data_IF_313637121202
#
_entry.id   IF_313637121202
#
_cell.length_a   1.000
_cell.length_b   1.000
_cell.length_c   1.000
_cell.angle_alpha   90.00
_cell.angle_beta   90.00
_cell.angle_gamma   90.00
#
_symmetry.space_group_name_H-M   'P 1'
#
loop_
_entity.id
_entity.type
_entity.pdbx_description
1 polymer ?
#
# COMPACT_ATOMS: atom_id res chain seq x y z
N UNK A 1 -0.08 23.28 -30.18
CA UNK A 1 1.36 22.91 -30.06
C UNK A 1 1.62 21.63 -29.93
N UNK A 2 2.16 20.49 -31.10
CA UNK A 2 2.26 19.60 -30.62
C UNK A 2 3.97 19.52 -30.43
N UNK A 3 4.28 18.59 -29.13
CA UNK A 3 6.12 18.08 -29.07
C UNK A 3 6.67 18.07 -30.15
N UNK A 4 7.94 18.44 -30.58
CA UNK A 4 9.16 17.85 -31.62
C UNK A 4 8.39 17.23 -33.03
N UNK A 5 7.01 18.19 -33.52
CA UNK A 5 6.68 17.55 -34.92
C UNK A 5 5.67 16.41 -34.41
N UNK A 6 5.52 15.86 -33.48
CA UNK A 6 4.99 14.81 -33.04
C UNK A 6 3.41 15.04 -33.18
N UNK A 7 2.45 13.72 -33.04
CA UNK A 7 1.06 14.34 -32.94
C UNK A 7 0.53 14.49 -31.35
N UNK A 8 2.00 14.42 -30.76
CA UNK A 8 1.37 14.77 -29.15
C UNK A 8 1.08 16.23 -28.57
N UNK A 9 0.02 16.81 -27.96
CA UNK A 9 0.05 17.67 -27.21
C UNK A 9 0.79 18.02 -26.16
N UNK A 10 1.23 19.22 -26.28
CA UNK A 10 2.14 19.86 -25.15
C UNK A 10 1.79 19.87 -24.23
N UNK A 11 0.47 20.04 -23.73
CA UNK A 11 -0.25 19.65 -22.50
C UNK A 11 -0.10 18.39 -21.96
N UNK A 12 -0.26 17.46 -22.74
CA UNK A 12 -0.44 15.74 -22.77
C UNK A 12 0.67 15.62 -22.22
N UNK A 13 2.11 15.87 -22.97
CA UNK A 13 3.63 16.03 -22.40
C UNK A 13 3.85 16.67 -20.98
N UNK A 14 3.39 17.18 -20.64
CA UNK A 14 3.48 17.92 -19.32
C UNK A 14 2.75 17.34 -18.48
N UNK A 15 1.84 16.56 -19.02
CA UNK A 15 1.25 15.61 -17.69
C UNK A 15 1.69 14.25 -17.54
N UNK A 16 2.19 13.86 -18.69
CA UNK A 16 3.24 12.74 -18.56
C UNK A 16 4.20 12.83 -17.58
N UNK A 17 4.74 13.62 -17.32
CA UNK A 17 5.87 14.33 -16.42
C UNK A 17 5.31 13.88 -15.20
N UNK A 18 4.20 14.79 -14.75
CA UNK A 18 3.40 14.92 -13.41
C UNK A 18 2.90 13.68 -13.12
N UNK A 19 2.96 12.54 -14.19
CA UNK A 19 2.39 11.04 -13.43
C UNK A 19 3.24 10.40 -13.34
N UNK A 20 4.57 10.46 -14.35
CA UNK A 20 5.81 9.94 -14.10
C UNK A 20 6.37 10.39 -12.45
N UNK A 21 6.53 11.64 -11.77
CA UNK A 21 6.78 12.09 -10.64
C UNK A 21 5.87 11.46 -9.70
N UNK A 22 4.32 11.21 -9.60
CA UNK A 22 3.53 10.88 -9.32
C UNK A 22 3.84 8.97 -8.83
N UNK A 23 4.20 8.35 -10.11
CA UNK A 23 4.16 6.72 -10.11
C UNK A 23 5.53 6.91 -9.67
N UNK A 24 6.74 7.42 -9.23
CA UNK A 24 7.74 7.44 -8.23
C UNK A 24 7.93 7.63 -6.79
N UNK A 25 6.87 8.69 -6.47
CA UNK A 25 6.70 8.60 -5.28
C UNK A 25 5.20 7.85 -4.39
N UNK A 26 4.36 7.36 -5.48
CA UNK A 26 3.97 5.89 -5.05
C UNK A 26 4.56 4.12 -4.93
N UNK A 27 5.78 4.81 -5.74
CA UNK A 27 6.31 3.62 -6.06
C UNK A 27 7.13 2.96 -3.87
N UNK A 28 8.20 4.47 -4.11
CA UNK A 28 8.62 4.31 -2.52
C UNK A 28 6.95 4.25 -1.47
N UNK A 29 6.32 4.89 -1.75
CA UNK A 29 4.90 4.73 -0.49
C UNK A 29 4.82 2.78 -1.00
N UNK A 30 4.78 2.26 -2.03
CA UNK A 30 4.81 1.11 -2.11
C UNK A 30 6.20 -0.05 -1.24
N UNK A 31 7.15 0.34 -1.83
CA UNK A 31 8.12 0.22 -0.99
C UNK A 31 8.19 0.14 0.47
N UNK A 32 7.57 1.03 1.15
CA UNK A 32 7.37 0.66 3.03
C UNK A 32 6.08 0.22 2.96
N UNK A 33 5.92 -0.26 2.34
CA UNK A 33 4.77 -0.74 2.94
C UNK A 33 4.56 -2.15 1.82
N UNK A 34 5.01 -3.06 1.53
CA UNK A 34 4.86 -4.34 0.57
C UNK A 34 3.42 -5.59 0.92
N UNK A 35 3.03 -5.07 1.98
CA UNK A 35 2.01 -5.96 2.73
C UNK A 35 0.67 -5.17 2.19
N UNK A 36 0.85 -4.10 1.16
CA UNK A 36 -0.81 -3.26 0.70
C UNK A 36 -0.77 -3.57 -0.96
N UNK A 37 -1.42 -5.07 -0.78
CA UNK A 37 -1.10 -5.31 -2.32
C UNK A 37 -1.95 -5.02 -3.34
N UNK A 38 -2.67 -3.95 -2.73
CA UNK A 38 -3.58 -2.99 -3.37
C UNK A 38 -3.12 -1.92 -4.34
N UNK A 39 -1.95 -1.68 -3.94
CA UNK A 39 -0.80 -0.34 -4.16
C UNK A 39 0.00 -0.92 -5.96
N UNK A 40 0.10 -2.29 -5.31
CA UNK A 40 0.69 -2.96 -6.60
C UNK A 40 -0.26 -2.54 -7.50
N UNK A 41 -1.06 -2.94 -7.31
CA UNK A 41 -2.32 -3.36 -8.64
C UNK A 41 -2.47 -1.61 -9.08
N UNK A 42 -2.39 -0.45 -8.22
CA UNK A 42 -2.94 0.33 -8.88
C UNK A 42 -1.30 1.05 -9.11
N UNK A 43 -0.32 1.05 -9.25
CA UNK A 43 1.07 1.12 -9.32
C UNK A 43 1.21 0.69 -10.88
N UNK A 44 0.92 -0.65 -11.13
CA UNK A 44 0.91 -0.99 -12.59
C UNK A 44 -0.48 -0.29 -13.63
N UNK A 45 -1.35 -0.45 -12.86
CA UNK A 45 -2.25 0.48 -13.55
C UNK A 45 -1.66 2.59 -13.84
N UNK A 46 -1.14 2.69 -13.49
CA UNK A 46 -0.77 4.07 -13.74
C UNK A 46 0.36 4.53 -14.54
N UNK A 47 1.12 2.96 -14.38
CA UNK A 47 2.51 2.77 -15.14
C UNK A 47 1.67 2.70 -17.01
N UNK A 48 0.69 2.08 -17.02
CA UNK A 48 0.01 1.10 -18.22
C UNK A 48 -0.68 2.42 -19.15
N UNK A 49 -1.19 3.76 -17.94
CA UNK A 49 -1.74 4.44 -18.29
C UNK A 49 -0.77 5.41 -18.69
N UNK A 50 0.68 5.50 -18.32
CA UNK A 50 1.87 6.71 -18.93
C UNK A 50 1.87 5.56 -20.06
N UNK A 51 2.57 4.48 -20.21
CA UNK A 51 2.47 4.05 -21.52
C UNK A 51 1.61 4.17 -22.64
N UNK A 52 0.65 4.01 -22.59
CA UNK A 52 -0.37 4.14 -23.19
C UNK A 52 -0.68 6.08 -23.83
N UNK A 53 -0.47 6.85 -22.73
CA UNK A 53 -0.17 8.09 -23.24
C UNK A 53 1.01 8.39 -24.25
N UNK A 54 2.41 8.03 -23.46
CA UNK A 54 3.06 7.67 -24.54
C UNK A 54 3.54 7.25 -25.52
N UNK A 55 2.51 5.96 -26.34
CA UNK A 55 2.83 5.54 -27.07
C UNK A 55 1.44 6.35 -27.90
N UNK A 56 0.70 6.01 -27.40
CA UNK A 56 -0.02 6.98 -28.34
C UNK A 56 0.10 8.55 -28.94
N UNK A 57 1.11 9.17 -27.77
CA UNK A 57 1.33 10.01 -28.23
C UNK A 57 2.34 10.44 -29.35
N UNK A 58 3.28 9.55 -29.47
CA UNK A 58 4.46 9.08 -30.42
C UNK A 58 4.37 8.57 -31.89
N UNK A 59 3.29 7.33 -31.73
CA UNK A 59 2.78 6.50 -33.07
C UNK A 59 1.41 7.39 -33.35
N UNK A 60 1.42 7.14 -34.43
CA UNK A 60 2.72 6.27 -36.02
C UNK A 60 3.32 8.24 -35.75
N UNK A 61 4.41 7.75 -36.12
CA UNK A 61 5.33 9.02 -36.69
C UNK A 61 6.16 8.45 -37.96
N UNK A 62 5.99 9.65 -38.78
CA UNK A 62 6.79 9.26 -40.26
C UNK A 62 7.75 9.40 -40.17
N UNK A 63 8.91 10.15 -39.21
CA UNK A 63 10.65 9.97 -39.12
C UNK A 63 10.93 8.38 -39.29
N UNK A 64 9.99 7.74 -38.61
CA UNK A 64 10.35 6.30 -38.48
C UNK A 64 10.25 5.30 -39.04
N UNK A 65 11.15 5.34 -40.03
CA UNK A 65 11.13 4.24 -41.52
C UNK A 65 11.43 3.11 -41.27
N UNK A 66 11.91 2.75 -40.54
CA UNK A 66 12.24 1.28 -40.17
C UNK A 66 11.47 0.59 -39.56
N UNK A 67 9.89 1.41 -38.61
CA UNK A 67 8.55 0.13 -38.52
C UNK A 67 7.78 0.85 -39.40
N UNK A 68 6.73 -0.50 -40.17
CA UNK A 68 5.86 0.38 -41.54
C UNK A 68 4.67 0.73 -40.36
N UNK A 69 4.49 1.94 -41.14
CA UNK A 69 3.06 2.52 -40.58
C UNK A 69 1.75 1.79 -39.78
N UNK A 70 1.49 0.41 -40.83
CA UNK A 70 0.68 -0.27 -40.26
C UNK A 70 0.89 -0.95 -38.61
N UNK A 71 2.51 -1.31 -38.19
CA UNK A 71 2.79 -1.76 -37.09
C UNK A 71 2.89 -0.65 -35.98
N UNK A 72 3.32 0.77 -36.30
CA UNK A 72 2.98 1.88 -35.86
C UNK A 72 1.88 2.44 -35.36
N UNK A 73 0.96 2.33 -36.45
CA UNK A 73 -0.63 2.30 -35.85
C UNK A 73 -0.91 1.23 -34.53
N UNK A 74 -0.63 0.46 -34.92
CA UNK A 74 -0.93 -1.02 -33.79
C UNK A 74 -0.11 -0.22 -32.49
N UNK A 75 1.13 0.05 -32.54
CA UNK A 75 1.80 0.18 -31.28
C UNK A 75 1.06 1.14 -30.55
N UNK A 76 0.92 2.03 -30.83
CA UNK A 76 0.11 3.57 -30.48
C UNK A 76 -1.08 2.98 -30.06
N UNK A 77 -1.74 2.07 -30.22
CA UNK A 77 -2.92 1.49 -29.14
C UNK A 77 -2.88 0.69 -28.90
N UNK A 78 -1.93 -0.23 -28.63
CA UNK A 78 -1.24 -1.30 -27.96
C UNK A 78 -1.77 -1.31 -26.65
N UNK A 79 -1.25 -0.28 -25.44
CA UNK A 79 -0.97 -0.22 -24.42
C UNK A 79 -2.79 0.49 -24.07
N UNK A 80 -3.35 0.66 -24.79
CA UNK A 80 -4.48 1.24 -24.06
C UNK A 80 -5.59 -0.52 -24.63
N UNK A 81 -5.48 -1.54 -25.12
CA UNK A 81 -5.65 -2.31 -24.89
C UNK A 81 -5.50 -3.47 -23.80
N UNK A 82 -4.17 -3.48 -23.54
CA UNK A 82 -3.62 -3.64 -22.40
C UNK A 82 -4.23 -3.24 -21.54
N UNK A 83 -4.03 -1.92 -21.22
CA UNK A 83 -5.18 -1.20 -19.82
C UNK A 83 -6.01 -1.55 -19.93
N UNK A 84 -6.90 -1.66 -20.95
CA UNK A 84 -8.26 -1.94 -20.81
C UNK A 84 -8.34 -3.72 -20.07
N UNK A 85 -7.67 -4.35 -20.94
CA UNK A 85 -7.64 -5.86 -20.65
C UNK A 85 -7.00 -5.93 -18.95
N UNK A 86 -6.61 -5.39 -18.06
CA UNK A 86 -6.21 -5.14 -17.15
C UNK A 86 -7.13 -4.53 -15.90
N UNK A 87 -7.97 -3.81 -16.54
CA UNK A 87 -9.41 -3.10 -15.55
C UNK A 87 -9.95 -4.02 -14.97
N UNK A 88 -10.67 -5.55 -15.57
CA UNK A 88 -10.95 -6.51 -14.79
C UNK A 88 -10.69 -6.80 -13.55
N UNK A 89 -9.74 -7.03 -13.70
CA UNK A 89 -8.05 -7.76 -12.60
C UNK A 89 -8.18 -6.70 -11.23
N UNK A 90 -7.56 -5.59 -11.78
CA UNK A 90 -7.70 -4.75 -11.15
C UNK A 90 -9.24 -3.87 -10.20
N UNK A 91 -10.22 -4.24 -10.99
CA UNK A 91 -11.50 -3.71 -10.00
C UNK A 91 -11.72 -4.99 -9.52
N UNK A 92 -11.67 -6.46 -9.34
CA UNK A 92 -11.88 -7.43 -8.90
C UNK A 92 -11.00 -7.68 -7.64
N UNK A 93 -9.30 -7.69 -7.40
CA UNK A 93 -8.48 -7.15 -6.59
C UNK A 93 -8.29 -6.36 -5.18
N UNK A 94 -8.70 -4.83 -6.00
CA UNK A 94 -8.88 -3.97 -5.29
C UNK A 94 -10.35 -3.87 -4.44
N UNK A 95 -11.39 -3.89 -5.05
CA UNK A 95 -12.25 -3.60 -4.81
C UNK A 95 -12.83 -4.92 -3.81
N UNK A 96 -12.52 -6.15 -3.88
CA UNK A 96 -12.44 -7.68 -2.74
C UNK A 96 -14.00 -7.55 -3.02
N UNK A 97 -14.75 -7.73 -4.75
CA UNK A 97 -16.28 -8.23 -4.55
C UNK A 97 -16.27 -9.46 -5.12
N UNK A 98 -16.84 -10.28 -4.68
CA UNK A 98 -16.66 -11.74 -4.47
C UNK A 98 -18.05 -11.70 -6.36
N UNK A 99 -18.70 -10.69 -6.75
CA UNK A 99 -18.99 -11.11 -8.00
C UNK A 99 -18.41 -10.36 -9.24
N UNK A 100 -17.57 -9.84 -8.87
CA UNK A 100 -16.73 -9.41 -9.40
C UNK A 100 -15.68 -10.76 -10.28
N UNK A 101 -15.63 -11.56 -9.26
CA UNK A 101 -14.79 -12.58 -9.69
C UNK A 101 -14.30 -13.17 -11.17
N UNK A 102 -15.56 -13.54 -11.87
CA UNK A 102 -15.97 -13.74 -13.48
C UNK A 102 -14.59 -12.70 -14.21
N UNK A 103 -15.32 -11.65 -14.07
CA UNK A 103 -14.49 -10.53 -14.69
C UNK A 103 -13.10 -10.42 -14.33
N UNK A 104 -12.76 -10.72 -13.20
CA UNK A 104 -11.12 -10.38 -12.88
C UNK A 104 -10.33 -11.53 -13.15
N UNK A 105 -11.01 -12.42 -13.80
CA UNK A 105 -9.93 -13.83 -14.11
C UNK A 105 -10.32 -13.88 -15.37
N UNK A 106 -11.67 -13.42 -16.61
CA UNK A 106 -11.42 -14.10 -17.09
C UNK A 106 -11.82 -12.93 -18.78
N UNK A 107 -12.18 -11.86 -17.90
CA UNK A 107 -12.53 -10.31 -18.27
C UNK A 107 -11.59 -9.70 -19.46
N UNK A 108 -10.63 -9.96 -19.29
CA UNK A 108 -9.38 -10.15 -20.33
C UNK A 108 -9.60 -10.53 -22.07
N UNK A 109 -10.17 -11.77 -21.77
CA UNK A 109 -10.27 -12.16 -23.12
C UNK A 109 -11.44 -11.70 -23.76
N UNK A 110 -12.59 -10.67 -23.46
CA UNK A 110 -12.93 -10.10 -24.41
C UNK A 110 -12.68 -8.88 -24.75
N UNK A 111 -11.29 -9.03 -24.62
CA UNK A 111 -10.91 -7.33 -25.08
C UNK A 111 -9.86 -7.92 -26.04
N UNK A 112 -8.68 -8.95 -25.43
CA UNK A 112 -7.74 -9.64 -26.30
C UNK A 112 -8.50 -10.58 -27.49
N UNK A 113 -9.24 -11.38 -27.48
CA UNK A 113 -9.80 -12.13 -28.30
C UNK A 113 -10.59 -11.26 -29.79
N UNK A 114 -10.98 -10.21 -29.48
CA UNK A 114 -11.95 -9.35 -30.69
C UNK A 114 -10.15 -8.66 -31.31
N UNK A 115 -9.58 -8.21 -30.61
CA UNK A 115 -7.93 -7.87 -31.18
C UNK A 115 -7.22 -8.81 -32.00
N UNK A 116 -7.09 -9.86 -31.63
CA UNK A 116 -6.30 -11.08 -32.17
C UNK A 116 -7.57 -11.06 -34.04
N UNK A 117 -8.78 -10.92 -33.43
CA UNK A 117 -9.79 -11.61 -34.77
C UNK A 117 -9.72 -10.69 -35.60
N UNK A 118 -9.35 -8.83 -35.30
CA UNK A 118 -9.48 -8.17 -36.22
C UNK A 118 -8.63 -7.53 -36.87
N UNK A 119 -6.74 -7.77 -36.02
CA UNK A 119 -6.16 -6.74 -36.22
C UNK A 119 -5.26 -8.43 -36.81
N UNK A 120 -5.73 -9.58 -36.53
CA UNK A 120 -4.22 -10.51 -36.81
C UNK A 120 -5.31 -11.30 -38.25
N UNK A 121 -6.50 -11.75 -38.31
CA UNK A 121 -7.22 -12.16 -38.77
C UNK A 121 -7.70 -11.51 -40.28
N UNK A 122 -8.96 -10.48 -39.69
CA UNK A 122 -9.70 -9.46 -40.39
C UNK A 122 -8.92 -8.57 -40.94
N UNK A 123 -7.69 -7.81 -40.70
CA UNK A 123 -6.87 -6.64 -41.26
C UNK A 123 -6.12 -7.14 -42.20
N UNK A 124 -5.32 -8.20 -41.81
CA UNK A 124 -4.34 -8.81 -43.39
C UNK A 124 -5.42 -9.54 -44.39
N UNK A 125 -6.82 -9.80 -44.24
CA UNK A 125 -7.48 -10.13 -45.59
C UNK A 125 -8.30 -9.18 -45.87
N UNK A 126 -8.44 -7.68 -45.55
CA UNK A 126 -9.12 -6.88 -45.97
C UNK A 126 -8.46 -5.80 -46.49
N UNK A 127 -7.46 -5.68 -45.81
CA UNK A 127 -6.93 -4.24 -46.18
C UNK A 127 -6.77 -2.81 -45.48
N UNK A 128 -8.43 -3.16 -44.99
CA UNK A 128 -8.97 -2.04 -44.90
C UNK A 128 -8.66 -1.40 -42.93
N UNK A 129 -7.69 -0.63 -42.45
CA UNK A 129 -7.59 -0.29 -41.12
C UNK A 129 -8.46 0.31 -40.27
N UNK A 130 -9.17 0.84 -41.56
CA UNK A 130 -10.78 1.90 -41.05
C UNK A 130 -11.67 1.41 -40.71
N UNK A 131 -12.31 -0.16 -41.63
CA UNK A 131 -12.94 -1.55 -41.09
C UNK A 131 -12.57 -1.92 -39.80
N UNK A 132 -11.14 -1.82 -39.70
CA UNK A 132 -10.85 -2.64 -38.63
C UNK A 132 -11.21 -1.96 -37.26
N UNK A 133 -10.69 -0.24 -37.21
CA UNK A 133 -10.66 0.36 -36.12
C UNK A 133 -12.31 0.77 -35.67
N UNK A 134 -12.95 0.06 -36.72
CA UNK A 134 -14.53 0.90 -36.28
C UNK A 134 -14.74 -0.40 -35.26
N UNK A 135 -15.06 -1.59 -35.76
CA UNK A 135 -15.76 -2.78 -35.22
C UNK A 135 -15.21 -3.15 -34.25
N UNK A 136 -13.70 -3.70 -34.24
CA UNK A 136 -12.88 -4.19 -33.13
C UNK A 136 -13.34 -4.00 -31.85
N UNK A 137 -14.13 -2.43 -31.91
CA UNK A 137 -13.85 -2.03 -30.38
C UNK A 137 -15.55 -2.42 -29.93
N UNK A 138 -16.67 -3.14 -30.80
CA UNK A 138 -17.81 -3.17 -30.40
C UNK A 138 -18.21 -3.94 -29.18
N UNK A 139 -17.32 -5.23 -29.29
CA UNK A 139 -17.68 -6.65 -28.14
C UNK A 139 -16.62 -5.79 -27.09
N UNK A 140 -15.62 -5.33 -26.88
CA UNK A 140 -15.14 -4.14 -25.97
C UNK A 140 -15.92 -3.57 -24.95
N UNK A 141 -16.29 -2.74 -25.95
CA UNK A 141 -17.57 -1.19 -25.55
C UNK A 141 -18.72 -2.35 -24.74
N UNK A 142 -19.62 -3.45 -25.55
CA UNK A 142 -19.96 -3.48 -24.77
C UNK A 142 -20.34 -4.91 -23.44
N UNK A 143 -18.87 -5.06 -23.24
CA UNK A 143 -18.29 -5.51 -22.11
C UNK A 143 -17.56 -4.31 -20.72
N UNK A 144 -17.29 -3.40 -21.63
CA UNK A 144 -17.12 -2.98 -20.78
C UNK A 144 -18.20 -2.50 -20.07
N UNK A 145 -19.34 -2.00 -20.32
CA UNK A 145 -20.72 -1.54 -20.03
C UNK A 145 -20.98 -2.67 -18.69
N UNK A 146 -21.06 -3.85 -18.99
CA UNK A 146 -21.23 -4.80 -18.06
C UNK A 146 -20.26 -4.73 -17.15
N UNK A 147 -19.15 -4.71 -16.79
CA UNK A 147 -18.23 -4.35 -15.98
C UNK A 147 -18.39 -3.23 -15.15
N UNK A 148 -18.48 -2.17 -15.92
CA UNK A 148 -19.07 -1.04 -15.01
C UNK A 148 -20.11 -1.24 -14.43
N UNK A 149 -21.44 -1.85 -14.83
CA UNK A 149 -22.55 -1.84 -14.37
C UNK A 149 -22.57 -2.65 -13.46
N UNK A 150 -21.52 -4.13 -13.20
CA UNK A 150 -21.56 -5.04 -12.12
C UNK A 150 -20.73 -4.32 -11.28
N UNK A 151 -19.72 -3.53 -11.49
CA UNK A 151 -19.06 -2.85 -10.33
C UNK A 151 -19.31 -1.91 -9.36
N UNK A 152 -20.47 -0.63 -10.42
CA UNK A 152 -20.96 0.28 -9.57
C UNK A 152 -21.94 -0.64 -8.75
N UNK A 153 -22.61 -1.27 -8.93
CA UNK A 153 -23.41 -1.79 -7.98
C UNK A 153 -22.91 -2.48 -6.96
N UNK A 154 -21.99 -3.61 -7.04
CA UNK A 154 -20.80 -3.76 -5.80
C UNK A 154 -20.43 -3.07 -5.18
N UNK A 155 -19.69 -1.79 -5.71
CA UNK A 155 -19.14 -0.54 -4.95
C UNK A 155 -20.44 -0.36 -4.01
N UNK A 156 -21.55 -0.13 -4.41
CA UNK A 156 -22.57 1.10 -3.49
C UNK A 156 -23.40 -0.23 -2.41
N UNK A 157 -23.35 -1.66 -2.82
CA UNK A 157 -23.72 -2.79 -1.98
C UNK A 157 -22.92 -2.56 -0.86
N UNK A 158 -21.47 -2.66 -1.35
CA UNK A 158 -20.63 -3.27 0.07
C UNK A 158 -19.88 -2.08 0.69
N UNK A 159 -19.86 -1.19 0.85
CA UNK A 159 -19.30 0.37 1.36
C UNK A 159 -20.63 1.07 1.96
N UNK A 160 -21.56 1.23 1.52
CA UNK A 160 -23.14 1.39 1.85
C UNK A 160 -23.44 0.26 3.01
N UNK A 161 -23.13 -0.92 3.61
CA UNK A 161 -23.56 -1.72 4.54
C UNK A 161 -22.27 -1.62 5.58
N UNK A 162 -21.10 -1.07 5.22
CA UNK A 162 -19.95 -0.92 6.06
C UNK A 162 -19.76 0.58 6.49
N UNK A 163 -20.36 1.19 6.20
CA UNK A 163 -20.92 3.19 6.81
C UNK A 163 -19.39 3.67 6.53
N UNK A 164 -18.53 3.31 5.46
CA UNK A 164 -17.29 3.96 5.50
C UNK A 164 -17.36 4.59 4.34
N UNK A 165 -17.68 5.64 4.21
CA UNK A 165 -18.06 7.22 3.25
C UNK A 165 -16.97 7.43 2.30
N UNK A 166 -15.61 7.85 3.28
CA UNK A 166 -14.19 7.86 2.94
C UNK A 166 -13.93 6.66 1.73
N UNK A 167 -13.90 5.19 2.07
CA UNK A 167 -13.70 4.43 1.27
C UNK A 167 -14.71 4.11 -0.47
N UNK A 168 -15.72 4.30 0.31
CA UNK A 168 -17.22 4.48 -1.12
C UNK A 168 -16.71 5.74 -2.16
N UNK A 169 -16.37 6.80 -1.52
CA UNK A 169 -15.75 8.15 -2.51
C UNK A 169 -14.69 7.85 -2.80
N UNK A 170 -13.45 7.08 -2.21
CA UNK A 170 -12.21 6.62 -3.41
C UNK A 170 -12.59 5.44 -4.31
N UNK A 171 -13.02 4.59 -4.39
CA UNK A 171 -13.78 3.77 -4.83
C UNK A 171 -14.31 4.12 -6.35
N UNK A 172 -15.65 5.65 -5.96
CA UNK A 172 -16.36 5.76 -6.69
C UNK A 172 -15.07 6.88 -7.74
N UNK A 173 -14.48 7.37 -7.31
CA UNK A 173 -13.26 8.20 -7.98
C UNK A 173 -12.66 7.68 -9.04
N UNK A 174 -11.83 6.22 -8.20
CA UNK A 174 -11.06 5.66 -9.29
C UNK A 174 -12.30 5.09 -10.27
N UNK A 175 -13.41 4.22 -10.28
CA UNK A 175 -14.17 4.04 -11.14
C UNK A 175 -14.50 4.83 -12.23
N UNK A 176 -14.96 6.38 -11.68
CA UNK A 176 -15.25 7.35 -12.74
C UNK A 176 -13.67 7.74 -13.15
N UNK A 177 -12.69 7.38 -13.09
CA UNK A 177 -11.23 8.32 -13.71
C UNK A 177 -11.05 6.84 -14.82
N UNK A 178 -11.26 5.62 -14.46
CA UNK A 178 -10.59 4.55 -15.51
C UNK A 178 -12.07 4.31 -16.32
N UNK A 179 -13.26 4.50 -16.30
CA UNK A 179 -14.46 4.30 -17.16
C UNK A 179 -14.12 5.22 -18.44
N UNK A 180 -13.85 6.32 -18.51
CA UNK A 180 -13.87 7.08 -19.81
C UNK A 180 -12.66 6.71 -20.93
N UNK A 181 -11.47 6.27 -20.48
CA UNK A 181 -10.74 5.17 -21.13
C UNK A 181 -11.33 3.75 -21.45
N UNK A 182 -11.85 2.94 -20.73
CA UNK A 182 -12.33 2.31 -21.69
C UNK A 182 -12.96 2.33 -22.53
N UNK A 183 -13.66 3.36 -22.99
CA UNK A 183 -14.79 3.60 -23.93
C UNK A 183 -14.62 5.01 -24.51
N UNK A 184 -13.11 5.35 -24.70
CA UNK A 184 -12.48 6.47 -25.62
C UNK A 184 -12.91 6.08 -27.13
N UNK A 185 -12.54 4.50 -27.54
CA UNK A 185 -12.85 4.74 -28.89
C UNK A 185 -14.69 4.85 -29.32
N UNK A 186 -15.36 5.16 -28.82
CA UNK A 186 -16.96 5.71 -28.73
C UNK A 186 -16.65 7.22 -28.91
N UNK A 187 -15.91 7.82 -28.02
CA UNK A 187 -16.02 8.76 -28.35
C UNK A 187 -15.04 9.73 -29.25
N UNK A 188 -14.16 8.97 -30.01
CA UNK A 188 -13.43 9.65 -30.88
C UNK A 188 -14.50 9.23 -32.41
N UNK A 189 -14.33 7.33 -32.41
CA UNK A 189 -14.90 6.76 -34.02
C UNK A 189 -16.39 7.75 -33.90
N UNK A 190 -17.41 7.47 -33.22
CA UNK A 190 -18.43 7.41 -33.33
C UNK A 190 -18.75 9.18 -33.46
N UNK A 191 -18.62 9.62 -31.92
CA UNK A 191 -18.99 11.19 -31.49
C UNK A 191 -18.37 12.13 -32.22
N UNK A 192 -17.07 12.09 -32.85
CA UNK A 192 -16.58 12.81 -33.19
C UNK A 192 -15.95 13.48 -32.88
N UNK A 193 -15.53 13.56 -31.12
CA UNK A 193 -14.86 14.42 -29.80
C UNK A 193 -13.12 13.99 -29.90
N UNK A 194 -12.70 14.94 -30.58
CA UNK A 194 -11.18 15.09 -30.38
C UNK A 194 -10.52 14.05 -29.32
N UNK A 195 -9.39 13.85 -29.82
CA UNK A 195 -9.06 12.49 -29.04
C UNK A 195 -8.58 13.47 -27.84
N UNK A 196 -7.78 14.52 -28.47
CA UNK A 196 -7.05 14.92 -26.85
C UNK A 196 -7.51 15.74 -25.87
N UNK A 197 -8.87 15.77 -26.16
CA UNK A 197 -9.97 16.14 -25.12
C UNK A 197 -10.29 15.24 -23.62
N UNK A 198 -10.68 14.02 -24.75
CA UNK A 198 -11.32 12.94 -23.75
C UNK A 198 -9.64 12.76 -23.33
N UNK A 199 -8.24 12.23 -23.79
CA UNK A 199 -6.96 12.09 -23.55
C UNK A 199 -6.92 12.96 -22.16
N UNK A 200 -6.97 14.26 -22.12
CA UNK A 200 -6.31 14.99 -20.80
C UNK A 200 -7.79 15.13 -19.59
N UNK A 201 -9.18 14.60 -20.23
CA UNK A 201 -9.84 14.65 -18.95
C UNK A 201 -9.77 13.49 -18.50
N UNK A 202 -9.22 12.34 -19.21
CA UNK A 202 -8.77 10.77 -18.34
C UNK A 202 -7.99 11.30 -17.09
N UNK A 203 -7.06 12.27 -18.02
CA UNK A 203 -5.40 12.24 -16.95
C UNK A 203 -5.49 13.27 -16.04
N UNK A 204 -6.45 13.93 -16.01
CA UNK A 204 -6.42 14.91 -15.24
C UNK A 204 -7.82 14.13 -14.25
N UNK A 205 -8.54 13.21 -14.45
CA UNK A 205 -9.33 12.04 -13.72
C UNK A 205 -7.60 11.66 -12.73
N UNK A 206 -7.26 10.94 -13.50
CA UNK A 206 -6.17 10.24 -12.92
C UNK A 206 -5.17 10.84 -11.93
N UNK A 207 -4.90 12.02 -12.22
CA UNK A 207 -4.16 12.98 -11.40
C UNK A 207 -5.10 13.24 -10.09
N UNK A 208 -6.33 13.49 -10.15
CA UNK A 208 -6.86 13.82 -9.01
C UNK A 208 -7.08 12.28 -8.47
N UNK A 209 -7.18 11.14 -8.06
CA UNK A 209 -7.58 10.19 -7.98
C UNK A 209 -6.37 9.92 -7.30
N UNK A 210 -4.80 10.22 -7.95
CA UNK A 210 -3.95 9.70 -7.36
C UNK A 210 -3.11 11.29 -5.84
N UNK A 211 -3.75 11.79 -6.10
CA UNK A 211 -3.99 13.08 -5.01
C UNK A 211 -4.51 12.45 -3.80
N UNK A 212 -6.01 12.02 -3.72
CA UNK A 212 -6.77 11.63 -3.50
C UNK A 212 -6.11 10.47 -2.15
N UNK A 213 -5.79 9.48 -2.95
CA UNK A 213 -4.80 8.19 -2.65
C UNK A 213 -3.79 8.35 -1.43
N UNK A 214 -3.00 9.68 -2.36
CA UNK A 214 -1.55 10.56 -1.55
C UNK A 214 -2.15 11.07 -0.41
N UNK A 215 -3.12 11.63 -0.14
CA UNK A 215 -3.97 12.47 0.97
C UNK A 215 -4.08 11.04 2.24
N UNK A 216 -5.15 10.24 1.46
CA UNK A 216 -5.34 8.97 2.69
C UNK A 216 -4.43 8.37 2.93
N UNK A 217 -3.20 8.18 2.30
CA UNK A 217 -1.87 7.40 2.49
C UNK A 217 -1.42 7.97 4.05
N UNK A 218 -1.42 9.37 3.49
CA UNK A 218 -0.29 10.03 5.03
C UNK A 218 -1.63 10.59 5.86
N UNK A 219 -2.82 10.74 6.01
CA UNK A 219 -3.30 10.59 7.31
C UNK A 219 -3.73 9.33 7.69
N UNK A 220 -3.36 7.96 6.83
CA UNK A 220 -3.81 6.58 7.69
C UNK A 220 -2.29 6.26 8.56
N UNK A 221 -1.12 6.72 7.46
CA UNK A 221 0.42 6.65 8.46
C UNK A 221 0.54 7.26 9.43
N UNK A 222 0.19 8.60 9.45
CA UNK A 222 -0.20 9.50 11.03
C UNK A 222 -1.07 8.42 11.76
N UNK A 223 -2.07 8.30 11.46
CA UNK A 223 -3.05 7.85 12.68
C UNK A 223 -2.43 6.26 13.16
N UNK A 224 -1.84 5.31 12.28
CA UNK A 224 -0.80 4.55 12.49
C UNK A 224 0.23 4.80 13.96
N UNK A 225 0.43 5.55 13.43
CA UNK A 225 1.98 6.62 14.50
C UNK A 225 1.24 6.60 15.64
N UNK A 226 0.63 7.65 15.40
CA UNK A 226 -0.07 7.89 16.49
C UNK A 226 -1.11 6.75 17.90
N UNK A 227 -1.42 5.30 17.10
CA UNK A 227 -1.81 4.47 17.60
C UNK A 227 -0.63 4.00 17.98
N UNK A 228 0.40 3.64 18.02
CA UNK A 228 1.78 2.85 18.27
C UNK A 228 2.25 3.52 19.06
N UNK A 229 2.35 4.80 19.36
CA UNK A 229 2.87 5.91 20.09
C UNK A 229 1.87 5.58 21.27
N UNK A 230 0.52 5.71 20.91
CA UNK A 230 -0.27 5.49 22.20
C UNK A 230 0.21 3.62 22.78
N UNK A 231 -0.01 2.85 22.21
CA UNK A 231 0.29 1.60 23.00
C UNK A 231 1.21 1.49 23.42
N UNK A 232 2.89 2.00 23.17
CA UNK A 232 3.55 2.28 23.90
C UNK A 232 3.94 2.69 25.54
N UNK A 233 3.32 3.98 25.54
CA UNK A 233 2.56 4.71 26.40
C UNK A 233 2.31 3.61 27.42
N UNK A 234 1.15 2.94 26.93
CA UNK A 234 -0.10 1.99 27.91
C UNK A 234 1.06 0.89 27.93
N UNK A 235 2.02 0.22 27.71
CA UNK A 235 3.04 -0.78 27.86
C UNK A 235 4.03 -0.29 28.95
N UNK A 236 4.72 0.83 28.52
CA UNK A 236 5.04 1.65 29.57
C UNK A 236 4.51 2.19 31.11
N UNK A 237 3.46 2.46 31.42
CA UNK A 237 2.57 2.60 32.29
C UNK A 237 2.40 1.37 33.01
N UNK A 238 1.93 -0.20 32.90
CA UNK A 238 2.06 -0.96 32.75
C UNK A 238 3.43 -1.87 33.50
N UNK A 239 4.11 -1.59 32.76
CA UNK A 239 5.83 -2.16 32.96
C UNK A 239 5.93 -1.34 34.55
N UNK A 240 5.75 0.21 34.61
CA UNK A 240 5.96 0.64 35.24
C UNK A 240 5.50 0.42 37.07
N UNK A 241 4.05 0.45 37.04
CA UNK A 241 2.94 -0.25 37.76
C UNK A 241 3.65 -1.71 38.13
N UNK A 242 3.78 -2.49 37.42
CA UNK A 242 4.37 -3.79 37.69
C UNK A 242 5.58 -3.60 38.88
N UNK A 243 6.63 -3.18 37.84
CA UNK A 243 7.92 -2.97 38.53
C UNK A 243 7.54 -2.22 40.28
N UNK A 244 6.64 -1.25 40.27
CA UNK A 244 6.33 -0.57 41.62
C UNK A 244 5.84 -1.81 42.58
N UNK A 245 5.09 -2.48 41.88
CA UNK A 245 3.93 -3.81 42.88
C UNK A 245 5.78 -4.66 43.31
N UNK A 246 5.85 -5.04 42.34
CA UNK A 246 7.26 -6.32 42.57
C UNK A 246 8.07 -5.17 44.01
N UNK A 247 8.58 -4.33 43.42
CA UNK A 247 9.33 -3.56 44.21
C UNK A 247 8.51 -3.55 45.86
N UNK A 248 7.66 -2.98 46.03
CA UNK A 248 6.48 -2.95 47.56
C UNK A 248 6.24 -4.84 47.83
N UNK A 249 6.60 -5.35 47.85
CA UNK A 249 6.81 -6.92 47.70
C UNK A 249 7.86 -7.40 47.80
N UNK A 250 8.88 -6.60 47.42
CA UNK A 250 10.19 -7.27 47.84
C UNK A 250 10.38 -6.23 49.08
N UNK A 251 9.68 -5.27 49.51
CA UNK A 251 10.46 -4.43 50.57
C UNK A 251 9.49 -4.89 51.94
N UNK A 252 8.12 -5.79 51.58
CA UNK A 252 7.68 -6.23 52.75
C UNK A 252 8.12 -7.76 52.80
N UNK A 253 8.88 -8.14 52.08
CA UNK A 253 9.11 -9.55 52.24
C UNK A 253 10.47 -9.37 53.33
N UNK A 254 10.98 -8.50 52.50
CA UNK A 254 12.84 -8.20 53.60
C UNK A 254 12.38 -7.62 54.85
N UNK A 255 11.51 -6.92 55.15
CA UNK A 255 10.83 -6.30 56.57
C UNK A 255 10.47 -7.95 57.14
N UNK A 256 9.61 -8.48 56.95
CA UNK A 256 9.17 -9.72 57.29
C UNK A 256 10.21 -10.75 58.13
N UNK A 257 11.29 -10.58 57.51
CA UNK A 257 12.59 -11.12 57.90
C UNK A 257 13.43 -10.13 59.14
N UNK A 258 13.08 -9.17 58.79
CA UNK A 258 13.73 -8.02 59.72
C UNK A 258 15.15 -7.90 59.20
N UNK A 259 15.21 -7.82 57.96
CA UNK A 259 16.34 -7.43 57.18
C UNK A 259 16.58 -5.74 57.82
N UNK A 260 17.45 -5.12 58.15
CA UNK A 260 17.96 -3.86 58.60
C UNK A 260 18.17 -3.19 57.11
N UNK A 261 18.13 -1.65 57.29
CA UNK A 261 17.91 -1.02 56.46
C UNK A 261 19.12 -1.20 55.10
N UNK A 262 20.71 -1.62 56.16
CA UNK A 262 21.68 -2.22 54.80
C UNK A 262 21.86 -3.30 54.25
N UNK A 263 21.03 -3.99 55.52
CA UNK A 263 20.83 -5.59 54.68
C UNK A 263 19.97 -5.14 53.78
N UNK A 264 18.65 -4.67 53.39
CA UNK A 264 17.99 -4.79 52.21
C UNK A 264 18.65 -3.65 50.88
N UNK A 265 19.53 -2.79 51.54
CA UNK A 265 20.61 -2.61 50.42
C UNK A 265 21.28 -3.99 49.60
N UNK A 266 21.81 -4.18 50.22
CA UNK A 266 22.33 -5.18 49.54
C UNK A 266 21.60 -6.50 49.10
N UNK A 267 20.72 -6.45 49.51
CA UNK A 267 19.56 -7.69 49.57
C UNK A 267 19.32 -6.93 47.73
N UNK A 268 18.87 -6.19 47.81
CA UNK A 268 18.64 -5.26 46.51
C UNK A 268 19.69 -5.66 45.31
N UNK A 269 20.68 -4.87 45.71
CA UNK A 269 21.92 -5.18 44.55
C UNK A 269 21.68 -6.60 44.17
N UNK A 270 21.75 -7.66 45.08
CA UNK A 270 21.89 -9.19 44.94
C UNK A 270 20.92 -9.30 43.97
N UNK A 271 19.84 -9.16 44.12
CA UNK A 271 19.14 -9.36 43.08
C UNK A 271 18.71 -9.06 42.13
N UNK A 272 19.44 -7.59 41.69
CA UNK A 272 19.58 -6.96 40.63
C UNK A 272 20.72 -7.78 40.01
N UNK A 273 21.68 -8.74 40.36
CA UNK A 273 22.73 -9.47 39.87
C UNK A 273 23.92 -9.16 39.90
N UNK A 274 24.14 -7.71 40.70
CA UNK A 274 25.70 -7.14 41.17
C UNK A 274 26.62 -8.18 41.93
N UNK A 275 27.25 -8.15 41.41
CA UNK A 275 28.87 -9.09 42.11
C UNK A 275 29.12 -8.39 43.72
N UNK A 276 29.19 -9.20 44.52
CA UNK A 276 30.32 -8.64 45.95
C UNK A 276 30.86 -7.20 45.85
N UNK A 277 31.94 -7.36 45.24
CA UNK A 277 33.06 -6.23 44.88
C UNK A 277 32.38 -5.58 44.55
N UNK A 278 31.51 -5.18 43.33
CA UNK A 278 30.94 -4.11 42.92
C UNK A 278 29.75 -3.52 43.81
N UNK A 279 28.94 -4.35 44.75
CA UNK A 279 28.14 -3.84 45.54
C UNK A 279 29.43 -3.24 46.82
N UNK A 280 30.28 -3.76 47.07
CA UNK A 280 31.61 -3.37 48.23
C UNK A 280 31.82 -1.62 47.73
N UNK A 281 32.02 -1.31 46.41
CA UNK A 281 32.61 -0.47 45.93
C UNK A 281 31.46 0.91 45.88
N UNK A 282 29.92 0.31 45.51
CA UNK A 282 29.11 1.26 45.41
C UNK A 282 28.40 1.45 46.73
N UNK A 283 28.62 0.70 48.01
CA UNK A 283 28.22 1.17 48.77
C UNK A 283 29.30 1.71 50.18
N UNK A 284 30.20 1.73 49.39
CA UNK A 284 31.73 2.58 50.20
C UNK A 284 32.25 1.85 51.74
N UNK A 285 32.16 0.26 51.11
CA UNK A 285 32.53 -0.70 52.35
C UNK A 285 33.48 -1.72 52.13
N UNK A 286 34.08 -2.42 52.63
CA UNK A 286 35.24 -3.65 52.25
C UNK A 286 33.97 -5.01 51.33
N UNK A 287 34.29 -5.45 50.29
CA UNK A 287 34.19 -7.00 49.87
C UNK A 287 33.54 -7.83 51.26
N UNK A 288 34.93 -7.57 52.38
CA UNK A 288 34.61 -8.83 53.66
C UNK A 288 33.38 -8.08 54.05
N UNK A 289 33.17 -6.58 54.70
CA UNK A 289 32.06 -6.45 54.95
C UNK A 289 30.91 -6.38 54.21
N UNK A 290 30.60 -6.85 52.96
CA UNK A 290 28.92 -7.01 52.09
C UNK A 290 29.32 -8.80 52.36
N UNK A 291 30.10 -9.82 52.10
CA UNK A 291 30.35 -11.24 52.72
C UNK A 291 29.42 -11.44 53.90
N UNK A 292 29.77 -9.98 55.26
CA UNK A 292 29.15 -10.23 56.57
C UNK A 292 27.86 -10.18 56.50
N UNK A 293 27.02 -9.39 55.66
CA UNK A 293 25.83 -8.58 55.41
C UNK A 293 25.58 -9.97 55.09
N UNK A 294 25.66 -10.54 53.96
CA UNK A 294 24.66 -11.48 53.47
C UNK A 294 24.70 -12.69 53.80
N UNK A 295 25.97 -13.16 54.76
CA UNK A 295 25.83 -14.32 55.64
C UNK A 295 24.60 -13.94 56.40
N UNK A 296 24.34 -12.65 57.16
CA UNK A 296 23.50 -12.23 58.17
C UNK A 296 22.24 -12.29 57.43
N UNK A 297 21.62 -11.91 56.21
CA UNK A 297 20.46 -12.12 55.33
C UNK A 297 20.35 -13.51 54.98
N UNK A 298 21.12 -14.63 54.98
CA UNK A 298 20.64 -15.69 54.75
C UNK A 298 20.52 -16.35 56.11
N UNK A 299 20.77 -16.34 57.19
CA UNK A 299 20.45 -16.46 59.10
C UNK A 299 19.74 -16.39 58.99
N UNK A 300 18.92 -15.08 58.55
CA UNK A 300 17.62 -14.01 58.91
C UNK A 300 16.23 -14.41 57.73
N UNK A 301 17.26 -15.23 56.36
CA UNK A 301 15.78 -15.64 55.67
C UNK A 301 15.63 -17.03 55.74
N UNK A 302 16.73 -17.93 56.52
CA UNK A 302 16.97 -19.14 56.48
C UNK A 302 16.87 -20.59 54.95
N UNK A 303 17.69 -19.41 54.24
CA UNK A 303 18.47 -19.70 52.94
C UNK A 303 19.79 -20.02 52.61
N UNK A 304 20.13 -21.02 51.91
CA UNK A 304 21.18 -21.58 51.65
C UNK A 304 22.23 -21.09 50.81
N UNK A 305 21.81 -20.03 49.11
CA UNK A 305 22.06 -19.66 48.69
C UNK A 305 21.52 -18.60 47.97
N UNK A 306 21.99 -17.60 47.15
CA UNK A 306 21.47 -16.46 46.09
C UNK A 306 20.16 -16.75 45.58
N UNK A 307 19.95 -17.47 45.13
CA UNK A 307 18.94 -18.09 44.00
C UNK A 307 17.49 -18.35 44.66
N UNK A 308 17.63 -18.96 46.26
CA UNK A 308 16.83 -18.73 46.92
C UNK A 308 16.50 -17.55 47.70
N UNK A 309 17.89 -17.07 48.00
CA UNK A 309 17.35 -15.65 49.13
C UNK A 309 16.52 -14.61 47.85
N UNK A 310 17.30 -14.58 46.19
CA UNK A 310 15.77 -14.06 45.45
C UNK A 310 14.91 -14.44 45.22
N UNK A 311 14.53 -15.88 44.85
CA UNK A 311 13.18 -16.45 45.07
C UNK A 311 12.38 -16.02 46.27
N UNK A 312 12.84 -16.04 47.53
CA UNK A 312 12.36 -15.87 48.86
C UNK A 312 11.80 -14.31 49.29
N UNK A 313 12.66 -13.28 48.45
CA UNK A 313 12.54 -12.03 48.58
C UNK A 313 11.48 -11.77 47.14
N UNK A 314 11.32 -12.19 46.23
CA UNK A 314 10.43 -11.81 44.79
C UNK A 314 9.05 -12.51 44.96
N UNK A 315 8.87 -13.71 45.67
CA UNK A 315 7.81 -14.40 45.75
C UNK A 315 7.44 -14.51 46.55
#
# INVERSE_FOLDING_TARGET
>A
MTLFNTNMPLIIFFIIIIEVALLFQQWIGYLTRKHEQKRLYHLYLVLLLILYNIFEGFFPDQRITFVPEKWQNFLGYAFGYIFCAYCPFYFYKTMGLKSLRFHGRYGFLFIIIPLIVFYGILYPINNDISFTRKYVYIIPVLYAITLFSAALKGIYKKYNLQQNEAQLVERLCIFFAVFPVSITPIFGAWLGIDKWIITFGCNIGFLAVNMILMRQFVRQSKSEQDRLAEMRREIESINTAAKKDIAAVFIEKCNFYNLTTREIEIAKLIAEGIKYKDIAEKLFISERTVAKHVQNIFLKTAVENKTMLIKALKE
#
